data_IF_173296271248
#
_entry.id   IF_173296271248
#
_cell.length_a   1.000
_cell.length_b   1.000
_cell.length_c   1.000
_cell.angle_alpha   90.00
_cell.angle_beta   90.00
_cell.angle_gamma   90.00
#
_symmetry.space_group_name_H-M   'P 1'
#
loop_
_entity.id
_entity.type
_entity.pdbx_description
1 polymer ?
#
# COMPACT_ATOMS: atom_id res chain seq x y z
N UNK A 1 5.03 -19.19 -13.41
CA UNK A 1 4.96 -20.27 -12.37
C UNK A 1 5.77 -20.01 -11.13
N UNK A 2 7.24 -19.50 -11.63
CA UNK A 2 8.05 -18.86 -10.20
C UNK A 2 7.83 -17.88 -9.71
N UNK A 3 7.09 -16.80 -10.54
CA UNK A 3 6.86 -15.42 -10.89
C UNK A 3 5.18 -15.67 -9.21
N UNK A 4 4.62 -16.38 -9.90
CA UNK A 4 3.41 -16.72 -8.91
C UNK A 4 3.60 -17.31 -7.76
N UNK A 5 4.52 -18.19 -7.39
CA UNK A 5 5.06 -18.71 -6.43
C UNK A 5 5.84 -17.66 -5.46
N UNK A 6 6.83 -16.77 -5.97
CA UNK A 6 7.43 -15.71 -5.07
C UNK A 6 6.39 -14.85 -4.76
N UNK A 7 5.15 -14.56 -5.38
CA UNK A 7 4.32 -13.01 -5.22
C UNK A 7 3.67 -14.10 -3.73
N UNK A 8 3.01 -15.63 -4.08
CA UNK A 8 2.02 -16.47 -3.28
C UNK A 8 3.15 -16.43 -1.83
N UNK A 9 4.34 -16.75 -2.00
CA UNK A 9 5.05 -16.47 -0.55
C UNK A 9 5.22 -15.17 0.13
N UNK A 10 5.28 -14.27 -0.80
CA UNK A 10 5.34 -12.47 -0.27
C UNK A 10 4.07 -12.62 0.46
N UNK A 11 2.94 -12.50 -0.14
CA UNK A 11 1.37 -12.73 0.08
C UNK A 11 1.48 -13.45 1.40
N UNK A 12 1.67 -14.71 1.76
CA UNK A 12 2.19 -15.79 3.19
C UNK A 12 2.73 -15.50 4.03
N UNK A 13 3.88 -14.48 3.25
CA UNK A 13 5.08 -13.81 4.69
C UNK A 13 4.38 -13.10 5.20
N UNK A 14 3.57 -11.61 4.50
CA UNK A 14 2.91 -10.53 5.07
C UNK A 14 1.84 -11.49 5.72
N UNK A 15 0.90 -12.16 5.45
CA UNK A 15 -0.03 -12.82 6.27
C UNK A 15 0.55 -13.52 8.09
N UNK A 16 1.74 -14.27 7.56
CA UNK A 16 1.78 -14.48 8.89
C UNK A 16 2.19 -13.39 10.04
N UNK A 17 3.37 -12.67 9.27
CA UNK A 17 3.93 -11.61 10.09
C UNK A 17 2.29 -10.78 10.50
N UNK A 18 1.52 -10.51 9.82
CA UNK A 18 0.39 -9.83 10.28
C UNK A 18 -0.37 -10.67 10.95
N UNK A 19 -0.54 -11.68 11.26
CA UNK A 19 -1.15 -12.12 12.11
C UNK A 19 -0.92 -11.15 14.12
N UNK A 20 0.20 -10.73 14.31
CA UNK A 20 0.56 -10.20 15.41
C UNK A 20 -0.13 -8.85 15.55
N UNK A 21 -0.12 -8.09 14.92
CA UNK A 21 -1.08 -6.49 15.07
C UNK A 21 -1.52 -5.99 13.87
N UNK A 22 -2.78 -7.03 12.75
CA UNK A 22 -3.39 -5.97 12.13
C UNK A 22 -3.83 -5.02 12.00
N UNK A 23 -3.93 -3.84 11.59
CA UNK A 23 -4.39 -2.66 11.20
C UNK A 23 -5.86 -2.35 10.55
N UNK A 24 -5.50 -2.75 9.51
CA UNK A 24 -6.34 -2.64 8.02
C UNK A 24 -6.28 -3.41 7.07
N UNK A 25 -7.70 -3.70 6.71
CA UNK A 25 -7.70 -4.49 5.26
C UNK A 25 -8.50 -3.70 4.52
N UNK A 26 -8.76 -3.53 3.02
CA UNK A 26 -9.28 -2.69 1.84
C UNK A 26 -9.15 -2.62 0.93
N UNK A 27 -9.27 -1.90 -0.26
CA UNK A 27 -9.86 -1.56 -1.23
C UNK A 27 -8.76 -0.03 -1.39
N UNK A 28 -7.92 -0.17 -2.08
CA UNK A 28 -7.66 1.01 -2.85
C UNK A 28 -7.33 1.64 -4.23
N UNK A 29 -8.06 2.79 -4.55
CA UNK A 29 -8.73 2.65 -6.08
C UNK A 29 -7.89 3.71 -6.49
N UNK A 30 -7.68 4.32 -7.81
CA UNK A 30 -7.08 5.76 -8.28
C UNK A 30 -6.88 4.86 -9.90
N UNK A 31 -5.67 4.77 -10.27
CA UNK A 31 -5.02 4.70 -11.79
C UNK A 31 -5.31 2.86 -11.81
N UNK A 32 -5.64 2.51 -10.80
CA UNK A 32 -6.15 0.77 -10.60
C UNK A 32 -6.52 0.71 -9.43
N UNK A 33 -6.81 -0.83 -9.23
CA UNK A 33 -7.59 -1.28 -7.77
C UNK A 33 -6.40 -2.16 -7.37
N UNK A 34 -6.34 -2.00 -6.17
CA UNK A 34 -5.44 -2.83 -5.55
C UNK A 34 -6.40 -3.03 -3.77
N UNK A 35 -5.89 -4.21 -3.62
CA UNK A 35 -6.17 -4.88 -2.12
C UNK A 35 -4.87 -4.43 -0.92
N UNK A 36 -5.61 -3.63 0.12
CA UNK A 36 -5.09 -2.94 0.69
C UNK A 36 -4.85 -4.03 2.39
N UNK A 37 -3.58 -3.60 3.04
CA UNK A 37 -3.49 -4.13 3.88
C UNK A 37 -2.02 -4.06 4.90
N UNK A 38 -2.87 -3.15 5.64
CA UNK A 38 -2.04 -2.19 6.79
C UNK A 38 -1.47 -3.02 8.41
N UNK A 39 -0.47 -2.91 8.68
CA UNK A 39 0.10 -3.20 9.87
C UNK A 39 1.02 -2.62 10.77
N UNK A 40 0.28 -2.52 12.22
CA UNK A 40 0.93 -1.52 13.02
C UNK A 40 2.36 -1.84 13.20
N UNK A 41 3.29 -0.66 13.47
CA UNK A 41 4.80 -0.97 14.18
C UNK A 41 4.57 -0.04 14.83
N UNK A 42 4.54 0.03 16.21
CA UNK A 42 4.51 0.82 17.45
C UNK A 42 3.38 1.99 16.54
N UNK A 43 3.48 3.39 16.84
CA UNK A 43 3.13 4.64 16.09
C UNK A 43 3.07 4.29 14.64
N UNK A 44 3.93 3.62 13.45
CA UNK A 44 4.16 3.58 12.29
C UNK A 44 2.89 2.62 11.93
N UNK A 45 3.43 2.65 10.86
CA UNK A 45 2.28 1.37 10.15
C UNK A 45 3.38 0.97 8.68
N UNK A 46 3.14 -0.53 8.37
CA UNK A 46 3.15 -0.98 7.52
C UNK A 46 2.41 -1.14 6.49
N UNK A 47 2.20 -1.00 4.59
CA UNK A 47 1.14 -1.42 3.92
C UNK A 47 1.95 -2.28 2.81
N UNK A 48 0.66 -2.92 2.84
CA UNK A 48 0.96 -4.14 1.43
C UNK A 48 -0.32 -3.94 0.94
N UNK A 49 0.31 -4.05 -0.49
CA UNK A 49 -1.35 -3.69 -1.56
C UNK A 49 -0.56 -4.69 -2.43
N UNK A 50 -1.44 -4.89 -3.18
CA UNK A 50 -1.46 -6.54 -4.32
C UNK A 50 -2.68 -5.61 -5.28
N UNK A 51 -2.39 -5.63 -6.68
CA UNK A 51 -3.49 -5.01 -7.35
C UNK A 51 -3.08 -5.28 -8.86
N UNK A 52 -3.93 -4.70 -9.77
CA UNK A 52 -4.07 -3.94 -11.00
C UNK A 52 -3.56 -2.46 -11.28
N UNK A 53 -2.66 -2.19 -11.71
CA UNK A 53 -2.23 -1.06 -11.86
C UNK A 53 -2.90 -0.71 -13.51
N UNK A 54 -3.36 0.58 -14.16
CA UNK A 54 -4.37 0.55 -15.20
C UNK A 54 -5.15 -0.57 -15.38
N UNK A 55 -5.58 -1.36 -14.16
CA UNK A 55 -6.45 -2.50 -14.54
C UNK A 55 -5.38 -3.64 -15.53
N UNK A 56 -4.53 -3.95 -15.92
CA UNK A 56 -4.16 -4.75 -16.84
C UNK A 56 -2.78 -5.50 -16.09
N UNK A 57 -1.73 -4.32 -15.64
CA UNK A 57 -0.62 -5.25 -15.08
C UNK A 57 -0.27 -5.62 -13.18
N UNK A 58 -0.22 -6.81 -13.08
CA UNK A 58 -0.03 -7.11 -11.40
C UNK A 58 0.95 -6.26 -11.18
N UNK A 59 0.77 -5.72 -9.77
CA UNK A 59 1.66 -4.99 -9.22
C UNK A 59 1.36 -5.35 -7.81
N UNK A 60 2.77 -5.30 -6.90
CA UNK A 60 2.57 -5.34 -5.02
C UNK A 60 3.10 -4.25 -4.75
N UNK A 61 3.21 -4.08 -3.85
CA UNK A 61 4.19 -3.12 -3.31
C UNK A 61 3.89 -2.91 -1.41
N UNK A 62 4.95 -2.40 -1.13
CA UNK A 62 5.08 -3.13 0.06
C UNK A 62 5.80 -1.06 0.88
N UNK A 63 5.17 -0.67 1.38
CA UNK A 63 5.22 0.53 1.90
C UNK A 63 5.91 1.15 3.71
N UNK A 64 6.63 1.50 4.56
CA UNK A 64 6.85 1.87 5.91
C UNK A 64 6.28 2.93 5.63
N UNK A 65 5.42 3.13 6.67
CA UNK A 65 4.54 4.66 6.69
C UNK A 65 5.05 5.02 7.92
N UNK A 66 5.58 6.19 8.49
CA UNK A 66 5.49 7.07 9.72
C UNK A 66 4.62 7.54 9.41
N UNK A 67 3.60 7.77 10.76
CA UNK A 67 3.01 8.59 11.53
C UNK A 67 3.16 10.11 11.95
N UNK A 68 3.24 10.87 10.80
CA UNK A 68 4.15 12.41 11.10
C UNK A 68 3.63 13.44 11.90
N UNK A 69 1.89 13.35 11.41
CA UNK A 69 1.16 14.45 12.52
C UNK A 69 -0.50 13.92 12.65
N UNK A 70 -1.15 14.21 13.59
CA UNK A 70 -2.29 13.44 13.97
C UNK A 70 -3.02 15.06 13.92
N UNK A 71 -4.40 15.01 13.91
CA UNK A 71 -5.18 16.69 13.73
C UNK A 71 -6.19 16.61 13.13
N UNK A 72 -7.05 17.12 13.88
CA UNK A 72 -8.43 17.02 14.15
C UNK A 72 -8.62 15.49 14.93
N UNK A 73 -10.20 15.56 14.49
CA UNK A 73 -10.58 14.13 14.96
C UNK A 73 -10.80 12.94 14.17
N UNK A 74 -9.48 12.33 14.33
CA UNK A 74 -8.85 11.24 13.41
C UNK A 74 -8.16 11.06 12.37
N UNK A 75 -7.53 12.47 11.84
CA UNK A 75 -7.03 12.42 10.74
C UNK A 75 -5.46 12.30 11.64
N UNK A 76 -4.59 11.76 10.17
CA UNK A 76 -3.63 11.51 10.24
C UNK A 76 -2.69 11.55 8.83
N UNK A 77 -1.33 12.47 8.85
CA UNK A 77 -0.85 12.50 7.68
C UNK A 77 0.66 11.49 8.33
N UNK A 78 0.77 10.84 6.96
CA UNK A 78 1.75 9.65 7.00
C UNK A 78 2.49 10.21 6.06
N UNK A 79 3.81 9.24 5.90
CA UNK A 79 4.95 9.36 4.56
C UNK A 79 5.81 8.43 4.79
N UNK A 80 6.61 7.96 3.90
CA UNK A 80 6.84 6.81 3.78
C UNK A 80 7.99 6.07 2.99
N UNK A 81 9.17 5.39 3.04
CA UNK A 81 9.61 4.89 1.35
C UNK A 81 9.39 3.19 1.09
N UNK A 82 9.57 2.56 0.19
CA UNK A 82 8.86 1.36 0.34
C UNK A 82 9.38 0.95 -1.13
N UNK A 83 8.87 -0.27 -1.32
CA UNK A 83 9.19 -1.30 -3.03
C UNK A 83 8.74 -1.91 -3.35
N UNK A 84 8.49 -1.95 -4.74
CA UNK A 84 7.18 -2.41 -5.64
C UNK A 84 7.65 -3.41 -6.54
N UNK A 85 6.67 -4.54 -6.92
CA UNK A 85 7.09 -5.45 -8.39
C UNK A 85 6.07 -4.79 -8.90
N UNK A 86 6.55 -4.72 -9.80
CA UNK A 86 5.38 -5.46 -11.18
C UNK A 86 5.36 -5.98 -12.56
N UNK A 87 4.28 -6.56 -13.17
CA UNK A 87 4.22 -7.32 -13.73
C UNK A 87 3.42 -7.10 -15.20
N UNK A 88 4.14 -6.57 -15.94
CA UNK A 88 3.75 -6.31 -17.27
C UNK A 88 3.63 -7.14 -18.21
N UNK A 89 4.82 -6.57 -19.52
CA UNK A 89 5.23 -7.89 -20.10
C UNK A 89 6.77 -8.22 -19.60
N UNK A 90 7.17 -7.54 -19.05
CA UNK A 90 8.83 -8.12 -18.14
C UNK A 90 8.82 -7.53 -16.78
N UNK A 91 9.21 -8.24 -15.61
CA UNK A 91 9.45 -7.62 -14.44
C UNK A 91 10.13 -6.66 -14.35
N UNK A 92 9.37 -5.62 -13.40
CA UNK A 92 9.70 -4.47 -12.90
C UNK A 92 9.79 -4.26 -11.58
N UNK A 93 11.24 -3.49 -11.05
CA UNK A 93 11.11 -4.07 -9.56
C UNK A 93 11.67 -2.20 -9.13
N UNK A 94 11.42 -1.75 -8.42
CA UNK A 94 11.44 -0.60 -8.17
C UNK A 94 11.22 0.39 -6.20
N UNK A 95 11.93 1.18 -6.27
CA UNK A 95 11.63 1.76 -4.64
C UNK A 95 10.23 2.86 -5.26
N UNK A 96 9.66 3.00 -4.25
CA UNK A 96 8.23 3.68 -4.03
C UNK A 96 8.41 4.52 -2.42
N UNK A 97 8.18 5.77 -3.08
CA UNK A 97 7.73 6.43 -1.76
C UNK A 97 6.12 6.54 -1.18
N UNK A 98 5.51 7.04 -0.46
CA UNK A 98 4.15 6.86 -0.26
C UNK A 98 3.57 8.37 0.55
N UNK A 99 2.93 9.04 0.46
CA UNK A 99 2.71 10.17 1.49
C UNK A 99 0.79 10.33 0.93
N UNK A 100 0.12 10.60 2.38
CA UNK A 100 -1.02 10.62 2.47
C UNK A 100 -2.24 11.11 3.79
N UNK A 101 -3.24 11.10 3.55
CA UNK A 101 -4.19 11.38 5.02
C UNK A 101 -4.67 10.24 4.87
N UNK A 102 -5.09 10.45 5.91
CA UNK A 102 -5.94 8.83 6.35
C UNK A 102 -7.54 9.53 7.33
N UNK A 103 -8.37 9.39 7.64
CA UNK A 103 -9.44 9.41 8.45
C UNK A 103 -10.07 7.84 9.24
N UNK A 104 -9.10 7.80 10.29
CA UNK A 104 -10.03 7.13 10.87
C UNK A 104 -11.62 6.97 11.72
N UNK A 105 -12.56 7.02 11.60
CA UNK A 105 -13.85 7.12 11.78
C UNK A 105 -13.99 6.72 13.08
N UNK A 106 -14.94 7.22 14.39
CA UNK A 106 -14.85 6.73 15.67
C UNK A 106 -15.84 6.16 15.84
N UNK A 107 -16.91 6.33 14.83
CA UNK A 107 -18.71 5.49 14.78
C UNK A 107 -18.44 4.45 14.41
N UNK A 108 -17.41 4.01 13.13
CA UNK A 108 -17.32 2.83 12.78
C UNK A 108 -15.90 2.31 12.58
N UNK A 109 -15.08 1.17 12.53
CA UNK A 109 -14.40 0.39 12.42
C UNK A 109 -13.50 0.52 10.47
N UNK A 110 -13.79 1.87 10.09
CA UNK A 110 -13.47 2.21 8.49
C UNK A 110 -12.62 3.36 8.36
N UNK A 111 -11.56 3.70 8.02
CA UNK A 111 -10.55 4.53 7.82
C UNK A 111 -10.59 4.87 6.01
N UNK A 112 -10.55 6.08 5.94
CA UNK A 112 -10.59 6.29 4.24
C UNK A 112 -9.45 7.52 4.19
N UNK A 113 -8.60 7.10 3.17
CA UNK A 113 -7.54 8.15 3.20
C UNK A 113 -7.80 8.35 1.49
N UNK A 114 -6.43 9.54 1.34
CA UNK A 114 -6.26 9.77 -0.07
C UNK A 114 -4.32 9.82 -0.05
N UNK A 115 -4.07 9.32 -1.07
CA UNK A 115 -2.92 9.15 -0.70
C UNK A 115 -1.83 9.37 -2.19
N UNK A 116 -0.71 9.80 -2.49
CA UNK A 116 0.15 9.27 -3.78
C UNK A 116 1.45 8.85 -3.76
N UNK A 117 1.42 7.75 -4.36
CA UNK A 117 2.73 6.88 -4.66
C UNK A 117 3.72 6.70 -5.74
N UNK A 118 4.81 7.71 -5.90
CA UNK A 118 5.61 7.28 -6.45
C UNK A 118 6.29 6.31 -6.60
N UNK A 119 6.59 5.64 -7.67
CA UNK A 119 7.61 4.93 -7.83
C UNK A 119 8.44 5.21 -8.95
N UNK A 120 9.77 4.72 -8.56
CA UNK A 120 10.64 5.01 -9.82
C UNK A 120 11.26 3.08 -10.00
N UNK A 121 11.01 2.90 -11.32
CA UNK A 121 11.60 1.88 -11.71
C UNK A 121 12.75 1.56 -11.76
N UNK A 122 13.42 0.49 -11.86
CA UNK A 122 14.62 0.42 -12.06
C UNK A 122 15.08 -0.02 -13.46
N UNK A 123 14.06 -0.91 -13.82
CA UNK A 123 13.97 -1.73 -14.98
C UNK A 123 13.62 -0.65 -16.49
N UNK A 124 14.09 0.53 -16.59
CA UNK A 124 13.89 1.66 -17.63
C UNK A 124 13.24 2.43 -17.97
N UNK A 125 12.33 2.19 -16.86
CA UNK A 125 10.58 3.47 -17.34
C UNK A 125 11.15 4.68 -16.47
N UNK A 126 11.60 4.80 -15.36
CA UNK A 126 11.78 5.98 -14.29
C UNK A 126 10.80 6.05 -13.45
N UNK A 127 10.15 7.08 -13.23
CA UNK A 127 10.02 7.85 -12.50
C UNK A 127 8.24 7.77 -13.03
N UNK A 128 7.38 6.56 -12.06
CA UNK A 128 6.43 6.43 -12.53
C UNK A 128 4.91 6.79 -11.11
N UNK A 129 3.43 6.59 -11.31
CA UNK A 129 3.28 6.50 -10.29
C UNK A 129 2.35 7.55 -9.30
N UNK A 130 2.73 8.39 -9.93
CA UNK A 130 1.88 10.02 -9.61
C UNK A 130 0.75 10.22 -9.06
N UNK A 131 -0.30 9.01 -9.70
CA UNK A 131 -1.62 9.25 -9.53
C UNK A 131 -2.04 9.52 -7.84
N UNK A 132 -2.54 10.27 -7.44
CA UNK A 132 -3.81 10.11 -6.20
C UNK A 132 -4.65 8.63 -6.30
N UNK A 133 -4.45 8.15 -5.37
CA UNK A 133 -5.46 7.00 -4.44
C UNK A 133 -6.66 7.07 -3.42
N UNK A 134 -8.19 6.61 -3.56
CA UNK A 134 -8.59 6.51 -2.32
C UNK A 134 -8.52 5.49 -1.68
N UNK A 135 -8.46 5.07 -0.58
CA UNK A 135 -8.26 3.78 0.02
C UNK A 135 -9.67 3.85 0.96
N UNK A 136 -10.11 2.65 1.10
CA UNK A 136 -11.33 2.33 2.10
C UNK A 136 -11.12 1.21 2.75
N UNK A 137 -11.13 0.88 3.95
CA UNK A 137 -10.08 -0.18 4.53
C UNK A 137 -11.14 -0.38 5.86
N UNK A 138 -11.21 -1.48 6.02
CA UNK A 138 -11.78 -2.37 7.59
C UNK A 138 -10.61 -2.24 8.95
N UNK A 139 -10.63 -1.21 9.79
CA UNK A 139 -10.41 -1.63 10.79
C UNK A 139 -10.34 -2.69 11.51
N UNK A 140 -9.49 -3.18 12.41
CA UNK A 140 -9.48 -4.74 13.28
C UNK A 140 -9.53 -3.85 14.43
#
# INVERSE_FOLDING_TARGET
MKKIILIAALVLGFAAAASAQPKAIGLRIGYGAELSYQHNVGANFIEADLGLESFKNLGVAATYNFSIAEFGDGFKFYAGPGIGLGFAESLMVGVAGQAGIENTFASAPVNISVDVRPYFDFMGVGLVGWYPHIGVRYNF
#
